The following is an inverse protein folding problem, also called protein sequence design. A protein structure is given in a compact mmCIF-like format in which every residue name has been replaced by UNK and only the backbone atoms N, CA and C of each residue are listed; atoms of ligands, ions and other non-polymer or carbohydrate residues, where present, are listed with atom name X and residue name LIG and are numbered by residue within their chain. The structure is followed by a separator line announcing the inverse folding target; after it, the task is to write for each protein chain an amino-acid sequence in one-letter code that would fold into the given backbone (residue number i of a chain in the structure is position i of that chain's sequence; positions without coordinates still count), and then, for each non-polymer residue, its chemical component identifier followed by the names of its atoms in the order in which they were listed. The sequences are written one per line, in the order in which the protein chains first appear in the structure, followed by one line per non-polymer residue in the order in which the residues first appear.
data_IF_733469580999
#
_entry.id   IF_733469580999
#
_cell.length_a   1.000
_cell.length_b   1.000
_cell.length_c   1.000
_cell.angle_alpha   90.00
_cell.angle_beta   90.00
_cell.angle_gamma   90.00
#
_symmetry.space_group_name_H-M   'P 1'
#
loop_
_entity.id
_entity.type
_entity.pdbx_description
1 polymer ?
#
# COMPACT_ATOMS: atom_id res chain seq x y z
N UNK A 1 18.75 -4.43 12.79
CA UNK A 1 19.90 -3.43 12.11
C UNK A 1 19.05 -2.50 12.27
N UNK A 2 19.63 -1.18 12.96
CA UNK A 2 19.60 0.46 12.71
C UNK A 2 19.50 0.91 11.72
N UNK A 3 19.10 0.84 10.61
CA UNK A 3 19.08 1.11 9.05
C UNK A 3 18.82 2.84 10.18
N UNK A 4 19.41 3.69 9.52
CA UNK A 4 19.18 5.19 10.09
C UNK A 4 17.96 5.80 9.46
N UNK A 5 17.24 6.50 9.74
CA UNK A 5 15.94 6.70 9.77
C UNK A 5 15.89 7.71 8.46
N UNK A 6 17.42 8.25 7.82
CA UNK A 6 17.46 8.69 6.58
C UNK A 6 17.52 7.65 5.38
N UNK A 7 18.12 6.48 5.47
CA UNK A 7 18.17 5.36 4.94
C UNK A 7 16.87 5.02 4.34
N UNK A 8 16.29 4.93 5.70
CA UNK A 8 14.52 4.24 4.82
C UNK A 8 13.85 5.24 4.05
N UNK A 9 14.08 6.66 4.35
CA UNK A 9 13.12 7.69 3.76
C UNK A 9 13.99 7.66 2.11
N UNK A 10 14.87 7.42 2.07
CA UNK A 10 15.78 7.42 0.84
C UNK A 10 15.02 6.65 0.05
N UNK A 11 15.12 4.94 0.62
CA UNK A 11 14.69 3.90 0.16
C UNK A 11 12.82 4.08 -0.17
N UNK A 12 12.18 4.32 0.73
CA UNK A 12 10.64 4.72 0.49
C UNK A 12 10.81 5.72 -0.81
N UNK A 13 11.45 7.36 -0.66
CA UNK A 13 11.44 8.06 -1.65
C UNK A 13 11.81 7.36 -3.26
N UNK A 14 12.80 6.72 -3.04
CA UNK A 14 13.36 5.96 -4.30
C UNK A 14 11.92 4.95 -4.77
N UNK A 15 10.86 3.78 -4.02
CA UNK A 15 10.36 2.82 -4.16
C UNK A 15 9.22 3.86 -4.94
N UNK A 16 8.59 5.01 -4.34
CA UNK A 16 7.33 6.05 -4.16
C UNK A 16 8.21 7.32 -5.42
N UNK A 17 9.08 7.14 -5.97
CA UNK A 17 9.68 7.59 -7.37
C UNK A 17 9.12 9.29 -6.64
N UNK A 18 9.34 9.86 -5.49
CA UNK A 18 9.40 11.18 -4.59
C UNK A 18 10.85 11.88 -4.94
N UNK A 19 11.71 10.89 -5.52
CA UNK A 19 13.27 12.03 -5.26
C UNK A 19 12.91 12.35 -6.39
N UNK A 20 13.71 13.35 -6.52
CA UNK A 20 14.71 14.13 -7.97
C UNK A 20 15.08 13.28 -8.93
N UNK A 21 14.92 13.47 -9.74
CA UNK A 21 15.87 12.90 -11.15
C UNK A 21 17.61 12.67 -10.62
N UNK A 22 18.38 13.41 -10.49
CA UNK A 22 19.67 13.60 -9.30
C UNK A 22 19.79 12.67 -8.76
N UNK A 23 18.59 13.13 -7.30
CA UNK A 23 18.58 12.04 -6.32
C UNK A 23 18.89 10.16 -6.69
N UNK A 24 17.62 10.11 -7.50
CA UNK A 24 17.78 8.75 -8.08
C UNK A 24 18.84 8.02 -8.66
N UNK A 25 19.52 8.93 -9.65
CA UNK A 25 21.15 8.65 -10.09
C UNK A 25 21.98 8.29 -9.38
N UNK A 26 22.31 9.14 -8.23
CA UNK A 26 22.82 8.76 -6.70
C UNK A 26 22.56 7.72 -6.02
N UNK A 27 20.98 7.26 -6.31
CA UNK A 27 20.89 5.94 -5.46
C UNK A 27 21.07 4.86 -6.45
N UNK A 28 20.94 5.08 -7.34
CA UNK A 28 20.72 3.73 -7.89
C UNK A 28 22.71 3.32 -8.27
N UNK A 29 23.58 4.13 -7.79
CA UNK A 29 24.95 4.59 -8.19
C UNK A 29 25.51 4.05 -6.35
N UNK A 30 24.83 4.08 -5.50
CA UNK A 30 24.60 3.86 -4.02
C UNK A 30 24.13 2.07 -4.22
N UNK A 31 23.15 1.67 -5.05
CA UNK A 31 23.01 0.36 -5.35
C UNK A 31 23.71 -0.38 -5.43
N UNK A 32 24.62 -0.18 -6.68
CA UNK A 32 25.77 -0.59 -7.38
C UNK A 32 26.94 -1.10 -6.37
N UNK A 33 27.04 -0.35 -5.61
CA UNK A 33 28.42 -0.26 -4.95
C UNK A 33 28.09 -0.70 -3.39
N UNK A 34 26.65 -0.74 -3.08
CA UNK A 34 26.29 -1.51 -1.80
C UNK A 34 25.20 -2.78 -1.68
N UNK A 35 25.87 -3.35 -1.97
CA UNK A 35 24.48 -5.27 -1.60
C UNK A 35 23.73 -4.81 -0.92
N UNK A 36 23.89 -4.71 0.13
CA UNK A 36 23.23 -4.52 1.75
C UNK A 36 22.09 -3.52 1.53
N UNK A 37 22.42 -2.36 0.76
CA UNK A 37 21.20 -1.21 0.20
C UNK A 37 20.16 -2.35 -1.25
N UNK A 38 20.67 -2.83 -1.72
CA UNK A 38 19.76 -3.79 -2.68
C UNK A 38 18.75 -4.99 -1.15
N UNK A 39 19.80 -5.76 -1.09
CA UNK A 39 18.65 -6.40 -0.08
C UNK A 39 17.74 -5.71 1.23
N UNK A 40 18.00 -4.91 1.54
CA UNK A 40 17.11 -3.99 2.22
C UNK A 40 16.27 -3.27 1.49
N UNK A 41 16.31 -2.82 0.20
CA UNK A 41 14.83 -2.60 -0.48
C UNK A 41 14.13 -3.64 -0.85
N UNK A 42 14.92 -5.04 -1.15
CA UNK A 42 13.85 -6.07 -1.68
C UNK A 42 12.81 -6.54 -0.27
N UNK A 43 13.62 -6.28 1.09
CA UNK A 43 13.09 -6.80 1.97
C UNK A 43 11.82 -5.48 2.05
N UNK A 44 12.23 -4.41 1.68
CA UNK A 44 11.39 -3.05 1.78
C UNK A 44 9.83 -3.35 1.30
N UNK A 45 10.35 -3.72 -0.46
CA UNK A 45 9.41 -4.07 -1.03
C UNK A 45 8.08 -5.09 -0.73
N UNK A 46 8.80 -6.18 -0.61
CA UNK A 46 8.43 -7.03 0.18
C UNK A 46 7.31 -7.61 1.44
N UNK A 47 7.65 -6.02 2.37
CA UNK A 47 7.05 -5.81 3.38
C UNK A 47 5.72 -4.58 3.01
N UNK A 48 5.83 -4.19 1.95
CA UNK A 48 5.28 -3.43 1.65
C UNK A 48 3.92 -3.60 0.68
N UNK A 49 4.32 -5.19 -0.22
CA UNK A 49 3.22 -5.98 -0.41
C UNK A 49 2.76 -6.97 0.59
N UNK A 50 3.27 -6.99 1.32
CA UNK A 50 2.50 -7.95 2.41
C UNK A 50 1.13 -6.85 3.38
N UNK A 51 1.95 -5.61 3.64
CA UNK A 51 1.10 -4.97 4.28
C UNK A 51 -0.19 -4.01 2.95
N UNK A 52 0.24 -4.14 2.28
CA UNK A 52 -0.94 -4.01 0.99
C UNK A 52 -1.95 -5.17 1.21
N UNK A 53 -1.56 -6.29 0.47
CA UNK A 53 -2.40 -7.12 0.95
C UNK A 53 -3.40 -7.82 2.12
N UNK A 54 -2.97 -7.35 3.05
CA UNK A 54 -3.82 -7.22 4.40
C UNK A 54 -4.23 -6.41 4.80
N UNK A 55 -4.34 -5.02 4.32
CA UNK A 55 -4.44 -3.87 4.56
C UNK A 55 -5.79 -4.32 3.65
N UNK A 56 -5.80 -4.54 2.34
CA UNK A 56 -6.73 -5.21 1.28
C UNK A 56 -7.82 -5.80 2.13
N UNK A 57 -7.56 -6.84 2.34
CA UNK A 57 -8.01 -7.90 3.43
C UNK A 57 -8.72 -7.46 4.61
N UNK A 58 -8.46 -6.56 5.21
CA UNK A 58 -8.79 -6.03 6.50
C UNK A 58 -9.79 -5.44 5.56
N UNK A 59 -9.87 -4.29 4.99
CA UNK A 59 -11.02 -3.11 4.63
C UNK A 59 -11.58 -4.29 4.01
N UNK A 60 -11.70 -5.00 2.78
CA UNK A 60 -12.75 -5.77 2.13
C UNK A 60 -14.08 -6.41 3.25
N UNK A 61 -12.94 -6.46 4.82
CA UNK A 61 -14.08 -7.54 5.47
C UNK A 61 -14.87 -6.55 6.62
N UNK A 62 -14.30 -5.19 6.82
CA UNK A 62 -15.04 -3.87 7.03
C UNK A 62 -16.02 -3.33 6.01
N UNK A 63 -15.79 -3.38 4.80
CA UNK A 63 -16.87 -2.73 3.72
C UNK A 63 -18.12 -3.91 3.82
N UNK A 64 -17.34 -5.42 4.10
CA UNK A 64 -18.65 -6.54 3.94
C UNK A 64 -19.50 -6.40 5.46
N UNK A 65 -18.69 -6.49 6.22
CA UNK A 65 -19.82 -5.99 7.78
C UNK A 65 -20.23 -5.11 7.83
N UNK A 66 -20.12 -3.66 7.08
CA UNK A 66 -20.91 -2.91 7.15
C UNK A 66 -22.09 -2.59 5.99
N UNK A 67 -21.88 -3.63 4.71
CA UNK A 67 -22.72 -4.08 4.01
C UNK A 67 -23.73 -4.92 4.66
N UNK A 68 -23.14 -5.70 5.24
CA UNK A 68 -23.94 -6.95 5.77
C UNK A 68 -24.88 -6.29 7.06
N UNK A 69 -24.87 -5.56 7.71
CA UNK A 69 -25.43 -4.34 8.69
C UNK A 69 -26.84 -3.94 7.79
N UNK A 70 -26.34 -2.97 6.91
CA UNK A 70 -27.05 -2.21 6.26
C UNK A 70 -28.35 -3.37 5.29
N UNK A 71 -27.81 -4.74 4.72
CA UNK A 71 -28.59 -5.43 4.76
C UNK A 71 -29.79 -6.09 5.70
N UNK A 72 -29.70 -5.99 6.83
CA UNK A 72 -30.39 -6.81 7.96
C UNK A 72 -31.38 -5.90 8.37
N UNK A 73 -31.01 -5.01 8.00
CA UNK A 73 -32.36 -3.68 8.42
C UNK A 73 -33.50 -3.44 7.16
N UNK A 74 -34.62 -4.06 7.63
CA UNK A 74 -36.14 -4.45 6.70
C UNK A 74 -35.85 -3.44 5.64
N UNK A 75 -35.81 -1.63 6.49
CA UNK A 75 -35.96 -0.28 5.85
C UNK A 75 -34.91 0.21 4.74
N UNK A 76 -33.73 -0.73 4.92
CA UNK A 76 -33.06 0.04 4.10
C UNK A 76 -32.90 -1.06 2.42
N UNK A 77 -33.92 -2.08 2.17
CA UNK A 77 -34.16 -2.51 0.79
C UNK A 77 -33.76 -1.79 -0.78
N UNK A 78 -34.60 -0.57 -0.31
CA UNK A 78 -35.07 0.44 -1.50
C UNK A 78 -33.66 1.60 -1.70
N UNK A 79 -32.72 1.26 -0.36
CA UNK A 79 -31.54 2.42 -0.94
C UNK A 79 -30.68 1.22 -1.39
N UNK A 80 -30.36 0.31 -1.27
CA UNK A 80 -29.58 -0.70 -1.87
C UNK A 80 -29.74 -1.04 -3.41
N UNK A 81 -31.28 -1.23 -3.50
CA UNK A 81 -31.51 -1.63 -4.72
C UNK A 81 -31.64 -0.35 -5.58
N UNK A 82 -31.07 1.05 -5.39
CA UNK A 82 -30.90 2.38 -6.01
C UNK A 82 -29.48 1.71 -6.58
N UNK A 83 -28.60 1.64 -5.58
CA UNK A 83 -27.36 1.09 -5.80
C UNK A 83 -26.81 0.66 -6.47
N UNK A 84 -27.29 -0.53 -6.28
CA UNK A 84 -26.90 -1.77 -7.72
C UNK A 84 -27.51 -1.40 -9.02
N UNK A 85 -28.31 0.01 -8.93
CA UNK A 85 -28.70 0.12 -10.83
C UNK A 85 -27.35 1.41 -11.07
N UNK A 86 -26.99 2.13 -10.23
CA UNK A 86 -25.61 2.50 -10.69
C UNK A 86 -24.49 2.06 -11.10
N UNK A 87 -24.21 0.69 -11.05
CA UNK A 87 -23.51 -0.08 -10.83
C UNK A 87 -23.86 -0.92 -12.13
N UNK A 88 -24.44 -0.50 -12.84
CA UNK A 88 -25.16 -1.69 -13.74
C UNK A 88 -24.91 -1.32 -15.09
#
# INVERSE_FOLDING_TARGET
MRTSLNELKAIDDHLFKRSSPADQTVFQARMILQPDLRNSIALQKQTLWLVEQYSRRALKAEIKEACDQVKRDPCETAFIARIRRLFR
#
